data_IF_916147068489
#
_entry.id   IF_916147068489
#
_cell.length_a   1.000
_cell.length_b   1.000
_cell.length_c   1.000
_cell.angle_alpha   90.00
_cell.angle_beta   90.00
_cell.angle_gamma   90.00
#
_symmetry.space_group_name_H-M   'P 1'
#
loop_
_entity.id
_entity.type
_entity.pdbx_description
1 polymer ?
#
# COMPACT_ATOMS: atom_id res chain seq x y z
N UNK A 1 -1.45 -5.45 -15.18
CA UNK A 1 -2.42 -6.90 -14.79
C UNK A 1 -3.18 -7.38 -13.87
N UNK A 2 -2.63 -7.03 -12.68
CA UNK A 2 -2.79 -7.61 -11.31
C UNK A 2 -3.81 -6.21 -10.80
N UNK A 3 -3.81 -5.07 -10.62
CA UNK A 3 -4.93 -4.78 -10.13
C UNK A 3 -6.05 -4.89 -10.86
N UNK A 4 -6.67 -5.11 -11.76
CA UNK A 4 -7.72 -5.84 -12.37
C UNK A 4 -8.43 -7.16 -12.14
N UNK A 5 -7.91 -8.07 -11.93
CA UNK A 5 -7.96 -9.15 -11.05
C UNK A 5 -8.12 -8.88 -9.77
N UNK A 6 -7.78 -8.20 -8.79
CA UNK A 6 -8.39 -7.68 -8.03
C UNK A 6 -9.35 -6.67 -7.77
N UNK A 7 -9.92 -6.22 -8.35
CA UNK A 7 -11.19 -5.44 -8.88
C UNK A 7 -12.41 -6.81 -9.26
N UNK A 8 -11.95 -7.35 -9.80
CA UNK A 8 -12.89 -8.54 -9.84
C UNK A 8 -13.17 -9.21 -9.04
N UNK A 9 -12.29 -9.93 -7.87
CA UNK A 9 -12.68 -10.49 -6.76
C UNK A 9 -13.29 -9.60 -5.54
N UNK A 10 -12.98 -7.96 -5.39
CA UNK A 10 -13.63 -7.34 -4.53
C UNK A 10 -14.99 -7.14 -4.97
N UNK A 11 -15.83 -7.17 -6.05
CA UNK A 11 -17.06 -6.81 -6.73
C UNK A 11 -17.45 -8.45 -6.36
N UNK A 12 -17.01 -9.93 -6.01
CA UNK A 12 -17.83 -11.31 -6.43
C UNK A 12 -17.94 -10.63 -4.51
N UNK A 13 -16.74 -10.33 -4.11
CA UNK A 13 -16.85 -10.18 -2.09
C UNK A 13 -17.85 -9.54 -2.07
N UNK A 14 -18.26 -8.00 -2.23
CA UNK A 14 -19.42 -7.07 -2.34
C UNK A 14 -20.32 -7.52 -2.33
N UNK A 15 -20.81 -8.84 -4.02
CA UNK A 15 -21.94 -9.30 -3.83
C UNK A 15 -22.08 -10.78 -2.60
N UNK A 16 -21.23 -11.48 -2.23
CA UNK A 16 -21.65 -12.29 -1.83
C UNK A 16 -22.58 -12.29 -0.12
N UNK A 17 -22.81 -11.26 -0.15
CA UNK A 17 -23.00 -11.29 1.69
C UNK A 17 -22.29 -11.21 2.81
N UNK A 18 -21.59 -11.93 2.46
CA UNK A 18 -20.34 -12.18 3.63
C UNK A 18 -19.51 -10.97 3.96
N UNK A 19 -19.53 -10.85 5.72
CA UNK A 19 -19.05 -9.49 6.29
C UNK A 19 -16.98 -9.91 5.96
N UNK A 20 -17.43 -8.97 5.52
CA UNK A 20 -15.33 -8.45 4.99
C UNK A 20 -15.29 -7.07 4.81
N UNK A 21 -13.79 -7.31 5.50
CA UNK A 21 -13.08 -5.55 4.92
C UNK A 21 -12.05 -5.29 3.84
N UNK A 22 -12.06 -4.52 3.48
CA UNK A 22 -10.84 -4.08 1.99
C UNK A 22 -10.00 -3.21 2.56
N UNK A 23 -8.52 -3.94 2.44
CA UNK A 23 -8.01 -3.03 2.66
C UNK A 23 -7.25 -2.64 1.28
N UNK A 24 -6.88 -1.86 1.24
CA UNK A 24 -6.44 -1.27 -0.24
C UNK A 24 -4.75 -0.55 -0.25
N UNK A 25 -3.73 -1.35 0.38
CA UNK A 25 -2.70 -0.81 -0.19
C UNK A 25 -1.99 0.49 -0.76
N UNK A 26 -1.57 1.43 -1.02
CA UNK A 26 -0.93 2.42 -1.41
C UNK A 26 0.79 1.90 -2.23
N UNK A 27 1.09 2.43 -2.44
CA UNK A 27 2.59 2.44 -3.12
C UNK A 27 3.75 1.61 -1.77
N UNK A 28 4.43 0.64 -1.49
CA UNK A 28 5.37 0.49 -0.81
C UNK A 28 6.19 0.98 -0.73
N UNK A 29 6.85 1.79 0.55
CA UNK A 29 8.44 1.81 0.37
C UNK A 29 9.33 1.17 0.51
N UNK A 30 8.56 0.20 1.33
CA UNK A 30 9.90 -1.50 1.63
C UNK A 30 10.32 -2.05 0.39
N UNK A 31 9.40 -2.11 -0.72
CA UNK A 31 10.03 -2.28 -2.34
C UNK A 31 11.16 -1.43 -2.88
N UNK A 32 11.61 -0.56 -2.44
CA UNK A 32 12.82 0.24 -2.39
C UNK A 32 14.04 -0.53 -2.28
N UNK A 33 14.98 -0.70 -3.07
CA UNK A 33 16.20 -1.76 -2.29
C UNK A 33 16.79 -0.99 -1.51
N UNK A 34 17.16 -0.20 -0.69
CA UNK A 34 17.99 1.00 0.41
C UNK A 34 18.71 0.08 0.85
N UNK A 35 18.85 -1.07 1.27
CA UNK A 35 20.23 -1.61 1.19
C UNK A 35 20.88 -2.18 0.36
N UNK A 36 20.65 -2.30 -1.08
CA UNK A 36 21.66 -2.23 -1.85
C UNK A 36 22.11 -1.19 -2.33
N UNK A 37 21.13 -0.11 -2.33
CA UNK A 37 21.79 1.29 -2.47
C UNK A 37 23.03 1.92 -1.83
N UNK A 38 22.76 1.48 -0.51
CA UNK A 38 23.62 1.81 0.76
C UNK A 38 24.80 0.87 0.40
N UNK A 39 24.84 -0.34 0.00
CA UNK A 39 25.99 -0.64 0.01
C UNK A 39 26.67 -0.97 -1.39
N UNK A 40 26.42 -0.47 -2.49
CA UNK A 40 26.85 0.04 -3.73
C UNK A 40 27.91 0.83 -3.82
N UNK A 41 27.87 1.83 -2.45
CA UNK A 41 29.22 2.80 -1.98
C UNK A 41 29.72 3.64 -3.55
N UNK A 42 28.70 4.22 -3.84
CA UNK A 42 28.39 5.17 -4.92
C UNK A 42 27.83 6.28 -3.81
N UNK A 43 29.30 7.78 -4.42
CA UNK A 43 29.26 8.72 -3.70
C UNK A 43 27.54 9.72 -4.04
N UNK A 44 26.63 9.24 -5.33
CA UNK A 44 25.74 9.22 -5.47
C UNK A 44 24.92 8.42 -5.95
N UNK A 45 23.90 7.69 -4.81
CA UNK A 45 23.01 5.92 -5.36
C UNK A 45 22.09 6.63 -6.25
N UNK A 46 21.81 6.16 -7.14
CA UNK A 46 20.61 6.29 -8.17
C UNK A 46 20.16 5.24 -8.35
N UNK A 47 18.22 5.64 -8.22
CA UNK A 47 17.35 4.57 -7.94
C UNK A 47 16.44 4.64 -9.44
N UNK A 48 16.28 3.77 -10.46
CA UNK A 48 15.89 4.13 -11.68
C UNK A 48 14.21 3.47 -10.99
N UNK A 49 13.36 5.05 -10.47
CA UNK A 49 12.18 4.39 -10.19
C UNK A 49 10.65 4.57 -11.85
N UNK A 50 10.17 3.61 -11.68
CA UNK A 50 9.71 2.93 -12.59
C UNK A 50 7.71 4.17 -12.89
N UNK A 51 8.21 5.17 -11.94
CA UNK A 51 7.13 6.20 -11.25
C UNK A 51 7.48 7.21 -11.80
N UNK A 52 6.84 8.35 -12.25
CA UNK A 52 6.73 9.87 -12.13
C UNK A 52 7.51 10.69 -10.89
N UNK A 53 8.81 11.13 -10.82
CA UNK A 53 9.38 11.90 -10.24
C UNK A 53 8.53 13.52 -10.11
N UNK A 54 7.61 14.09 -10.46
CA UNK A 54 6.96 15.29 -10.79
C UNK A 54 5.97 15.24 -10.11
N UNK A 55 4.98 14.19 -10.23
CA UNK A 55 4.07 13.68 -9.87
C UNK A 55 3.98 13.41 -8.15
N UNK A 56 3.17 14.41 -7.74
CA UNK A 56 3.38 13.94 -6.27
C UNK A 56 2.24 12.55 -5.61
N UNK A 57 2.59 11.64 -4.91
CA UNK A 57 1.97 10.43 -4.46
C UNK A 57 2.33 10.10 -3.13
N UNK A 58 1.67 9.28 -2.77
CA UNK A 58 1.59 9.25 -0.78
C UNK A 58 2.15 7.54 -0.69
N UNK A 59 3.13 6.88 0.06
CA UNK A 59 4.18 5.82 0.46
C UNK A 59 3.01 4.85 1.30
N UNK A 60 3.18 3.74 1.26
CA UNK A 60 2.56 3.05 2.37
C UNK A 60 3.81 2.49 3.17
N UNK A 61 3.85 1.96 4.60
CA UNK A 61 4.82 1.40 5.04
C UNK A 61 3.75 -0.14 5.23
N UNK A 62 5.25 -1.46 5.15
CA UNK A 62 4.48 -2.38 5.44
C UNK A 62 3.84 -2.66 6.88
N UNK A 63 4.92 -2.02 7.61
CA UNK A 63 4.67 -1.83 8.99
C UNK A 63 3.24 -1.44 9.25
N UNK A 64 2.78 -0.74 8.63
CA UNK A 64 1.45 -0.04 9.00
C UNK A 64 0.52 -0.89 8.36
N UNK A 65 0.86 -1.44 7.07
CA UNK A 65 -0.02 -2.16 6.49
C UNK A 65 -0.57 -3.36 7.78
N UNK A 66 0.68 -4.06 8.33
CA UNK A 66 -0.01 -5.24 9.54
C UNK A 66 -0.38 -4.38 10.58
N UNK A 67 -0.52 -3.28 11.44
CA UNK A 67 -0.88 -2.54 12.44
C UNK A 67 -2.32 -2.50 12.01
N UNK A 68 -2.68 -1.76 10.87
CA UNK A 68 -4.25 -1.38 9.73
C UNK A 68 -4.80 -3.16 10.36
N UNK A 69 -4.22 -4.39 9.77
CA UNK A 69 -4.84 -5.37 9.25
C UNK A 69 -5.06 -5.90 10.65
N UNK A 70 -4.04 -5.68 11.63
CA UNK A 70 -4.59 -6.37 13.34
C UNK A 70 -5.52 -5.57 13.69
N UNK A 71 -5.68 -4.53 13.68
CA UNK A 71 -6.83 -3.60 14.36
C UNK A 71 -8.18 -4.12 13.79
N UNK A 72 -8.05 -4.08 12.14
CA UNK A 72 -9.15 -4.58 11.74
C UNK A 72 -9.71 -5.83 12.32
N UNK A 73 -8.80 -6.91 12.67
CA UNK A 73 -9.18 -8.25 13.08
C UNK A 73 -9.22 -8.21 14.29
N UNK A 74 -9.24 -7.39 15.09
CA UNK A 74 -9.63 -6.84 16.76
C UNK A 74 -10.74 -6.45 16.84
N UNK A 75 -11.02 -5.59 16.10
CA UNK A 75 -12.03 -4.73 16.18
C UNK A 75 -13.47 -5.17 14.96
N UNK A 76 -13.12 -6.22 14.40
CA UNK A 76 -13.75 -6.73 13.28
C UNK A 76 -15.36 -6.34 12.86
N UNK A 77 -16.19 -5.83 13.73
CA UNK A 77 -17.56 -5.74 13.21
C UNK A 77 -17.62 -4.63 13.29
N UNK A 78 -16.82 -3.35 13.58
CA UNK A 78 -16.65 -1.99 13.63
C UNK A 78 -16.68 -1.82 11.93
N UNK A 79 -15.74 -2.60 11.36
CA UNK A 79 -15.34 -2.29 10.52
C UNK A 79 -15.79 -3.12 8.96
N UNK A 80 -17.40 -4.02 9.39
CA UNK A 80 -17.99 -4.47 8.31
C UNK A 80 -18.31 -3.47 7.06
N UNK A 81 -18.35 -3.78 6.03
CA UNK A 81 -18.21 -4.08 4.31
C UNK A 81 -17.75 -2.27 4.18
N UNK A 82 -16.46 -2.26 5.24
CA UNK A 82 -15.41 -1.16 4.50
C UNK A 82 -14.34 -1.54 3.55
N UNK A 83 -14.03 -0.04 2.99
CA UNK A 83 -13.32 0.01 2.38
C UNK A 83 -12.52 0.84 2.41
N UNK A 84 -10.87 0.75 2.39
CA UNK A 84 -10.09 1.52 3.07
C UNK A 84 -8.90 1.73 2.05
N UNK A 85 -8.69 2.96 1.09
CA UNK A 85 -7.69 3.31 1.10
C UNK A 85 -6.35 3.34 1.87
N UNK A 86 -5.20 2.71 1.53
CA UNK A 86 -4.27 3.32 2.93
C UNK A 86 -2.94 3.17 2.53
N UNK A 87 -2.54 4.77 3.47
CA UNK A 87 -1.26 5.22 3.11
C UNK A 87 -0.62 5.94 4.34
N UNK A 88 0.74 5.92 4.70
CA UNK A 88 1.54 6.13 5.57
C UNK A 88 1.85 7.50 5.72
N UNK A 89 2.11 8.42 4.39
CA UNK A 89 2.86 9.66 4.66
C UNK A 89 1.35 10.52 4.72
N UNK A 90 1.70 11.77 5.83
CA UNK A 90 0.72 12.68 5.58
C UNK A 90 0.29 14.06 5.18
N UNK A 91 1.80 13.71 4.01
CA UNK A 91 1.55 14.56 3.34
C UNK A 91 2.41 14.43 1.88
N UNK A 92 1.73 14.66 0.45
CA UNK A 92 2.21 13.56 -0.76
C UNK A 92 3.62 14.18 -1.02
N UNK A 93 4.51 13.35 -1.40
CA UNK A 93 5.97 13.53 -1.93
C UNK A 93 5.84 13.11 -3.50
N UNK A 94 7.36 14.11 -4.05
CA UNK A 94 7.87 13.84 -4.99
C UNK A 94 8.79 14.64 -4.93
N UNK A 95 9.88 14.26 -6.09
CA UNK A 95 11.80 14.06 -5.53
C UNK A 95 12.44 14.63 -6.88
#
# INVERSE_FOLDING_TARGET
MNHAAKHQIEEVLIESNLPYTILQPGTFMDNIPIGLLLLASQDDPVFPAAWSTVQPFSWLALADLAHAMRTVLDERERHFYATYPLVSTTELVSF
#
